data_IF_524355063637
#
_entry.id   IF_524355063637
#
_cell.length_a   1.000
_cell.length_b   1.000
_cell.length_c   1.000
_cell.angle_alpha   90.00
_cell.angle_beta   90.00
_cell.angle_gamma   90.00
#
_symmetry.space_group_name_H-M   'P 1'
#
loop_
_entity.id
_entity.type
_entity.pdbx_description
1 polymer ?
#
# COMPACT_ATOMS: atom_id res chain seq x y z
N UNK A 1 4.31 7.98 -3.03
CA UNK A 1 6.15 8.26 -3.15
C UNK A 1 6.46 6.91 -2.98
N UNK A 2 7.35 5.95 -3.86
CA UNK A 2 7.79 4.97 -4.17
C UNK A 2 8.50 4.62 -3.19
N UNK A 3 9.18 3.41 -2.53
CA UNK A 3 10.33 3.19 -2.24
C UNK A 3 11.72 3.93 -2.38
N UNK A 4 12.00 4.11 -3.68
CA UNK A 4 13.25 4.49 -4.02
C UNK A 4 13.14 6.09 -4.34
N UNK A 5 11.88 6.59 -4.05
CA UNK A 5 12.08 8.07 -4.20
C UNK A 5 11.75 8.14 -2.31
N UNK A 6 11.34 7.49 -1.98
CA UNK A 6 11.82 7.79 -0.29
C UNK A 6 13.68 7.67 0.75
N UNK A 7 13.75 6.96 -0.25
CA UNK A 7 15.21 6.55 0.22
C UNK A 7 16.18 7.27 -0.44
N UNK A 8 15.81 8.42 -1.35
CA UNK A 8 16.84 9.59 -1.93
C UNK A 8 16.55 10.56 -1.56
N UNK A 9 15.24 10.79 -0.89
CA UNK A 9 14.31 12.62 -0.56
C UNK A 9 14.49 12.32 0.82
N UNK A 10 13.84 11.11 1.23
CA UNK A 10 13.35 10.88 2.91
C UNK A 10 14.04 9.65 4.03
N UNK A 11 15.26 9.72 3.74
CA UNK A 11 16.30 8.02 4.16
C UNK A 11 15.68 8.13 5.63
N UNK A 12 15.23 8.83 6.47
CA UNK A 12 14.38 8.70 7.81
C UNK A 12 13.63 7.85 7.56
N UNK A 13 12.83 7.51 7.01
CA UNK A 13 11.36 7.38 6.93
C UNK A 13 11.85 5.34 6.59
N UNK A 14 12.88 5.25 5.47
CA UNK A 14 13.39 4.09 5.23
C UNK A 14 14.47 3.31 6.30
N UNK A 15 14.93 4.37 7.32
CA UNK A 15 15.61 4.15 8.72
C UNK A 15 14.47 3.25 9.32
N UNK A 16 13.64 4.08 9.61
CA UNK A 16 12.68 3.88 10.47
C UNK A 16 11.87 2.45 10.08
N UNK A 17 11.60 2.60 8.66
CA UNK A 17 10.98 0.81 8.19
C UNK A 17 12.08 -0.09 8.45
N UNK A 18 13.39 -0.16 8.49
CA UNK A 18 14.43 -1.18 8.59
C UNK A 18 15.03 -0.84 10.10
N UNK A 19 14.07 -0.13 11.27
CA UNK A 19 14.59 -0.18 12.39
C UNK A 19 14.27 -1.32 13.12
N UNK A 20 15.32 -2.20 13.40
CA UNK A 20 15.43 -3.39 14.50
C UNK A 20 14.47 -3.58 15.66
N UNK A 21 14.01 -2.55 16.39
CA UNK A 21 13.11 -2.57 17.49
C UNK A 21 11.96 -2.09 16.74
N UNK A 22 12.03 -1.49 15.72
CA UNK A 22 10.34 -1.27 14.69
C UNK A 22 9.93 -2.81 14.47
N UNK A 23 10.84 -3.53 14.02
CA UNK A 23 10.63 -4.49 13.28
C UNK A 23 9.90 -5.86 14.81
N UNK A 24 10.76 -5.83 15.80
CA UNK A 24 10.55 -6.38 17.28
C UNK A 24 9.28 -6.25 17.25
N UNK A 25 8.84 -4.69 17.79
CA UNK A 25 7.57 -4.73 18.03
C UNK A 25 6.15 -4.72 17.25
N UNK A 26 6.53 -5.11 16.10
CA UNK A 26 5.68 -5.31 15.26
C UNK A 26 5.56 -6.87 14.95
N UNK A 27 6.57 -7.75 14.90
CA UNK A 27 6.76 -9.06 15.58
C UNK A 27 5.56 -9.23 17.05
N UNK A 28 5.92 -8.53 17.83
CA UNK A 28 5.19 -8.61 19.55
C UNK A 28 3.80 -8.58 18.74
N UNK A 29 3.49 -7.21 18.01
CA UNK A 29 1.67 -7.27 17.70
C UNK A 29 1.35 -8.42 17.17
N UNK A 30 2.19 -8.44 16.08
CA UNK A 30 1.36 -9.49 15.12
C UNK A 30 1.60 -11.27 15.32
N UNK A 31 2.63 -11.59 16.62
CA UNK A 31 2.66 -12.40 16.77
C UNK A 31 3.69 -13.61 15.87
N UNK A 32 3.82 -12.82 14.36
CA UNK A 32 5.06 -13.35 13.50
C UNK A 32 5.97 -13.09 13.56
N UNK A 33 6.96 -13.43 13.27
CA UNK A 33 8.65 -12.74 12.53
C UNK A 33 8.51 -12.37 11.57
N UNK A 34 8.23 -10.72 11.69
CA UNK A 34 8.61 -10.35 10.17
C UNK A 34 10.18 -9.59 9.86
N UNK A 35 10.11 -9.85 8.24
CA UNK A 35 11.14 -9.07 8.08
C UNK A 35 10.89 -8.13 6.89
N UNK A 36 11.35 -6.90 6.24
CA UNK A 36 11.45 -6.34 5.42
C UNK A 36 11.82 -6.68 3.52
N UNK A 37 10.74 -6.39 3.52
CA UNK A 37 10.38 -7.01 1.87
C UNK A 37 11.78 -6.02 1.46
N UNK A 38 11.78 -7.43 0.06
CA UNK A 38 13.38 -6.92 -0.66
C UNK A 38 13.42 -5.36 -1.23
N UNK A 39 14.36 -4.95 -1.39
CA UNK A 39 15.09 -3.88 -1.96
C UNK A 39 14.31 -3.04 -3.27
N UNK A 40 14.20 -4.36 -3.79
CA UNK A 40 13.52 -4.23 -5.69
C UNK A 40 12.09 -4.18 -5.47
N UNK A 41 11.56 -4.01 -4.09
CA UNK A 41 10.08 -3.48 -4.13
C UNK A 41 9.65 -2.41 -4.27
N UNK A 42 8.97 -1.75 -5.27
CA UNK A 42 8.73 -0.09 -5.20
C UNK A 42 7.76 0.08 -4.22
N UNK A 43 6.85 -0.74 -3.29
CA UNK A 43 5.83 -0.65 -2.56
C UNK A 43 5.80 -0.88 -1.23
N UNK A 44 7.65 -1.74 -0.97
CA UNK A 44 7.94 -2.09 0.36
C UNK A 44 7.95 -1.02 1.48
N UNK A 45 7.80 0.12 0.83
CA UNK A 45 7.77 1.47 2.00
C UNK A 45 7.30 2.13 0.56
N UNK A 46 5.99 3.52 1.22
CA UNK A 46 5.41 4.00 0.40
C UNK A 46 4.57 5.47 1.27
N UNK A 47 4.36 6.32 0.71
CA UNK A 47 3.63 7.65 0.81
C UNK A 47 2.50 7.72 0.00
N UNK A 48 1.11 7.70 0.46
CA UNK A 48 0.01 8.08 -0.32
C UNK A 48 -0.59 9.18 0.16
N UNK A 49 -0.52 10.16 -0.89
CA UNK A 49 -1.03 11.35 -0.81
C UNK A 49 -2.65 10.75 -1.46
N UNK A 50 -3.70 11.42 -1.33
CA UNK A 50 -4.96 11.56 -1.49
C UNK A 50 -5.47 13.55 -1.18
N UNK A 51 -5.13 13.67 -1.88
CA UNK A 51 -5.32 15.36 -2.04
C UNK A 51 -6.44 15.92 -3.12
N UNK A 52 -7.06 15.11 -3.65
CA UNK A 52 -8.06 15.64 -4.78
C UNK A 52 -9.46 14.83 -4.69
N UNK A 53 -10.59 14.85 -4.58
CA UNK A 53 -11.37 14.84 -4.74
C UNK A 53 -11.88 13.78 -5.05
N UNK A 54 -12.58 12.63 -4.41
CA UNK A 54 -12.90 11.49 -5.35
C UNK A 54 -11.46 10.22 -5.12
N UNK A 55 -9.72 10.45 -4.83
CA UNK A 55 -8.86 9.49 -4.46
C UNK A 55 -9.35 9.02 -3.57
N UNK A 56 -9.29 7.84 -4.26
CA UNK A 56 -9.29 6.32 -3.46
C UNK A 56 -8.82 4.87 -3.69
N UNK A 57 -8.82 4.32 -2.49
CA UNK A 57 -8.76 2.40 -3.44
C UNK A 57 -9.68 1.41 -3.28
N UNK A 58 -9.93 1.15 -3.97
CA UNK A 58 -11.32 0.47 -4.45
C UNK A 58 -10.73 -1.30 -3.53
N UNK A 59 -11.95 -1.83 -3.22
CA UNK A 59 -11.52 -3.36 -2.07
C UNK A 59 -10.43 -4.15 -2.98
N UNK A 60 -9.72 -4.21 -2.52
CA UNK A 60 -8.99 -5.48 -2.53
C UNK A 60 -7.69 -6.26 -1.44
N UNK A 61 -6.83 -7.55 -1.83
CA UNK A 61 -6.12 -7.93 -1.05
C UNK A 61 -4.83 -6.96 -1.37
N UNK A 62 -3.65 -7.25 -0.63
CA UNK A 62 -2.61 -6.33 -1.08
C UNK A 62 -1.95 -7.95 -1.16
N UNK A 63 -1.77 -8.15 -2.49
CA UNK A 63 -1.41 -9.58 -3.07
C UNK A 63 0.34 -9.71 -3.12
N UNK A 64 0.63 -10.76 -2.15
CA UNK A 64 2.02 -10.82 -2.27
C UNK A 64 2.71 -11.88 -3.71
N UNK A 65 3.85 -11.30 -4.07
CA UNK A 65 4.17 -12.69 -4.68
C UNK A 65 5.53 -13.21 -3.92
N UNK A 66 5.94 -13.26 -2.78
CA UNK A 66 6.29 -13.29 -1.89
C UNK A 66 5.91 -15.14 -1.57
N UNK A 67 6.75 -15.90 -0.78
CA UNK A 67 5.96 -17.26 -0.40
C UNK A 67 5.48 -16.58 1.15
N UNK A 68 6.13 -16.24 1.56
CA UNK A 68 5.68 -15.78 3.58
C UNK A 68 3.99 -14.89 3.67
N UNK A 69 3.83 -15.02 4.40
CA UNK A 69 2.38 -14.01 4.80
C UNK A 69 2.85 -12.84 4.60
N UNK A 70 2.02 -11.29 3.85
CA UNK A 70 2.46 -10.12 3.61
C UNK A 70 1.73 -9.45 4.93
N UNK A 71 2.19 -8.51 5.49
CA UNK A 71 1.78 -7.86 6.35
C UNK A 71 1.87 -6.29 6.15
N UNK A 72 0.76 -5.69 6.40
CA UNK A 72 0.56 -4.03 6.04
C UNK A 72 0.53 -3.53 6.98
N UNK A 73 1.37 -2.79 7.40
CA UNK A 73 1.52 -1.60 8.68
C UNK A 73 1.39 -0.08 8.04
N UNK A 74 0.05 0.59 8.30
CA UNK A 74 -0.28 1.46 8.18
C UNK A 74 -0.08 2.84 9.00
N UNK A 75 0.70 3.88 8.72
CA UNK A 75 0.80 5.16 9.98
C UNK A 75 -0.21 6.23 9.35
N UNK A 76 -0.99 6.90 9.72
CA UNK A 76 -1.24 8.08 9.72
C UNK A 76 -0.75 8.93 9.98
N UNK A 77 -0.61 9.72 9.09
CA UNK A 77 0.48 11.36 9.05
C UNK A 77 -0.22 12.61 9.04
N UNK A 78 -1.48 12.86 8.05
CA UNK A 78 -2.26 13.73 7.60
C UNK A 78 -4.05 12.96 7.89
N UNK A 79 -4.89 13.43 8.48
CA UNK A 79 -6.39 12.73 8.34
C UNK A 79 -6.82 14.12 8.38
N UNK A 80 -7.84 15.12 7.95
CA UNK A 80 -8.32 15.68 7.30
C UNK A 80 -9.46 15.40 6.30
N UNK A 81 -9.86 14.39 6.64
CA UNK A 81 -11.06 14.00 5.66
C UNK A 81 -12.00 13.14 6.47
N UNK A 82 -13.06 13.35 5.41
CA UNK A 82 -14.26 12.16 5.90
C UNK A 82 -13.86 10.30 5.14
N UNK A 83 -12.85 10.57 4.61
CA UNK A 83 -12.39 9.24 4.17
C UNK A 83 -12.01 8.01 5.16
N UNK A 84 -12.39 6.65 4.98
CA UNK A 84 -12.01 5.87 6.13
C UNK A 84 -11.13 4.67 5.82
N UNK A 85 -10.39 3.72 6.25
CA UNK A 85 -10.10 2.32 6.00
C UNK A 85 -11.23 1.43 6.62
N UNK A 86 -11.36 0.91 5.23
CA UNK A 86 -12.78 -0.18 5.17
C UNK A 86 -12.26 -1.46 5.45
N UNK A 87 -12.61 -2.48 6.27
CA UNK A 87 -11.95 -3.34 6.18
C UNK A 87 -12.84 -4.71 6.67
N UNK A 88 -13.08 -5.70 5.93
CA UNK A 88 -14.20 -7.00 5.90
C UNK A 88 -13.59 -7.60 6.86
N UNK A 89 -13.80 -7.67 8.12
CA UNK A 89 -13.72 -8.92 9.08
C UNK A 89 -14.40 -10.45 8.88
N UNK A 90 -13.76 -11.25 8.54
CA UNK A 90 -13.88 -12.44 8.34
C UNK A 90 -15.09 -12.66 6.84
N UNK A 91 -14.46 -12.23 5.85
CA UNK A 91 -15.52 -11.99 4.39
C UNK A 91 -15.45 -14.01 3.87
N UNK A 92 -14.22 -14.54 4.22
CA UNK A 92 -14.08 -15.64 3.41
C UNK A 92 -13.77 -17.05 4.47
N UNK A 93 -14.71 -16.31 5.78
CA UNK A 93 -14.88 -17.31 7.17
C UNK A 93 -15.98 -18.07 7.23
N UNK A 94 -15.97 -19.29 6.92
CA UNK A 94 -17.56 -20.04 6.94
C UNK A 94 -18.21 -20.42 8.38
N UNK A 95 -17.41 -20.00 8.98
CA UNK A 95 -17.49 -20.01 10.78
C UNK A 95 -18.25 -18.91 11.42
N UNK A 96 -17.56 -17.93 10.80
CA UNK A 96 -17.85 -16.46 11.65
C UNK A 96 -18.42 -15.50 10.69
N UNK A 97 -19.46 -14.72 11.28
CA UNK A 97 -19.96 -13.73 10.26
C UNK A 97 -18.88 -12.52 9.95
N UNK A 98 -19.25 -12.31 8.73
CA UNK A 98 -18.66 -11.18 8.10
C UNK A 98 -19.06 -9.75 8.82
N UNK A 99 -17.90 -9.23 9.22
CA UNK A 99 -18.18 -7.81 9.51
C UNK A 99 -17.26 -6.56 9.21
N UNK A 100 -17.70 -5.41 8.94
CA UNK A 100 -16.86 -4.72 8.61
C UNK A 100 -16.49 -3.71 9.67
N UNK A 101 -15.30 -2.96 9.47
CA UNK A 101 -14.67 -2.16 10.23
C UNK A 101 -13.99 -0.89 9.57
N UNK A 102 -14.57 0.49 9.80
CA UNK A 102 -14.22 1.67 9.41
C UNK A 102 -13.47 2.59 10.03
N UNK A 103 -12.13 2.55 10.01
CA UNK A 103 -10.98 3.23 10.47
C UNK A 103 -10.69 4.53 9.96
N UNK A 104 -10.61 5.58 10.95
CA UNK A 104 -9.63 7.06 10.57
C UNK A 104 -8.40 6.44 10.93
N UNK A 105 -7.93 6.93 10.28
CA UNK A 105 -6.08 7.05 10.01
C UNK A 105 -5.31 8.49 10.57
N UNK A 106 -6.06 8.97 11.90
CA UNK A 106 -5.50 9.87 12.48
C UNK A 106 -4.06 10.23 12.74
N UNK A 107 -3.03 10.79 12.66
CA UNK A 107 -1.63 11.11 12.88
C UNK A 107 -1.20 10.68 14.42
N UNK A 108 -0.13 9.42 13.53
CA UNK A 108 -0.02 8.66 15.14
C UNK A 108 -0.51 7.05 15.21
N UNK A 109 -1.40 7.41 14.31
CA UNK A 109 -2.38 6.29 14.43
C UNK A 109 -1.34 4.74 13.89
N UNK A 110 -1.41 3.87 14.41
CA UNK A 110 -0.84 2.59 13.56
C UNK A 110 -1.87 1.55 13.68
N UNK A 111 -1.94 0.87 12.12
CA UNK A 111 -2.83 -0.09 11.88
C UNK A 111 -1.62 -1.33 11.22
N UNK A 112 -1.60 -2.33 11.61
CA UNK A 112 -1.02 -4.10 11.21
C UNK A 112 -1.91 -4.88 10.70
N UNK A 113 -2.06 -5.70 9.83
CA UNK A 113 -3.04 -6.35 9.08
C UNK A 113 -2.04 -7.23 8.20
N UNK A 114 -2.76 -8.59 8.03
CA UNK A 114 -2.41 -9.43 7.22
C UNK A 114 -3.33 -9.02 6.02
N UNK A 115 -2.13 -8.46 5.07
CA UNK A 115 -2.64 -8.00 3.97
C UNK A 115 -3.01 -8.78 2.53
N UNK A 116 -2.76 -10.20 3.08
CA UNK A 116 -3.05 -11.29 1.82
C UNK A 116 -4.26 -11.59 2.19
N UNK A 117 -4.60 -11.53 3.68
CA UNK A 117 -5.69 -12.01 4.19
C UNK A 117 -6.92 -10.83 4.63
N UNK A 118 -6.72 -9.54 4.68
CA UNK A 118 -7.81 -8.64 4.88
C UNK A 118 -8.34 -7.96 3.30
N UNK A 119 -9.66 -8.58 3.22
CA UNK A 119 -10.35 -7.26 2.62
C UNK A 119 -10.55 -6.00 2.60
N UNK A 120 -9.70 -5.40 2.14
CA UNK A 120 -9.82 -3.73 2.29
C UNK A 120 -10.00 -2.68 1.31
N UNK A 121 -10.28 -1.19 1.61
CA UNK A 121 -10.44 -0.41 0.76
C UNK A 121 -10.18 0.68 1.25
N UNK A 122 -10.02 2.20 0.71
CA UNK A 122 -10.31 3.43 1.71
C UNK A 122 -11.30 4.47 0.50
N UNK A 123 -12.02 4.66 1.23
CA UNK A 123 -13.20 5.40 0.41
C UNK A 123 -12.98 6.52 0.42
N UNK A 124 -13.51 7.12 -0.71
CA UNK A 124 -13.43 8.77 -1.42
C UNK A 124 -13.09 9.61 -0.96
N UNK A 125 -11.94 10.44 -1.08
CA UNK A 125 -12.28 11.76 -0.59
C UNK A 125 -12.85 12.92 -0.96
N UNK A 126 -13.64 13.70 0.11
CA UNK A 126 -14.07 14.97 0.15
C UNK A 126 -13.53 15.90 -0.92
N UNK A 127 -14.84 17.33 -0.74
CA UNK A 127 -13.74 18.37 -1.41
C UNK A 127 -13.12 19.04 -0.51
N UNK A 128 -12.18 20.00 -0.59
CA UNK A 128 -11.47 20.09 0.34
C UNK A 128 -11.09 19.50 1.54
N UNK A 129 -10.42 18.34 1.16
CA UNK A 129 -9.93 17.08 2.07
C UNK A 129 -8.62 16.41 1.59
N UNK A 130 -7.82 16.29 2.40
CA UNK A 130 -6.71 15.76 2.58
C UNK A 130 -6.32 14.85 3.69
N UNK A 131 -5.62 13.79 3.29
CA UNK A 131 -5.39 12.20 3.64
C UNK A 131 -3.59 11.90 3.28
N UNK A 132 -2.90 11.96 4.02
CA UNK A 132 -1.66 11.05 4.19
C UNK A 132 -1.15 10.03 4.91
N UNK A 133 -0.80 9.27 4.49
CA UNK A 133 -0.48 7.74 4.52
C UNK A 133 0.92 7.36 4.56
N UNK A 134 1.86 6.64 5.68
CA UNK A 134 2.59 5.77 5.13
C UNK A 134 2.52 4.62 5.40
N UNK A 135 2.47 3.43 4.12
CA UNK A 135 2.31 2.30 4.23
C UNK A 135 3.77 1.45 3.95
N UNK A 136 3.80 0.59 4.97
CA UNK A 136 5.38 -0.11 4.78
C UNK A 136 4.50 -1.87 5.10
N UNK A 137 5.50 -2.71 4.49
CA UNK A 137 5.59 -3.93 3.78
C UNK A 137 6.14 -4.72 4.75
N UNK A 138 5.58 -5.43 5.41
CA UNK A 138 6.71 -6.85 5.67
C UNK A 138 5.87 -8.11 5.60
N UNK A 139 7.28 -9.03 5.85
CA UNK A 139 7.07 -10.46 5.33
C UNK A 139 7.18 -11.59 6.16
N UNK A 140 6.91 -12.38 5.99
CA UNK A 140 7.50 -13.91 7.16
C UNK A 140 8.74 -14.57 6.13
N UNK A 141 8.42 -14.61 4.82
CA UNK A 141 9.57 -15.04 4.11
C UNK A 141 9.32 -14.08 2.34
N UNK A 142 10.65 -13.78 2.85
CA UNK A 142 10.93 -12.76 1.44
C UNK A 142 11.17 -13.49 0.51
N UNK A 143 11.34 -14.93 0.63
CA UNK A 143 12.11 -15.48 -0.70
C UNK A 143 10.44 -15.01 -1.63
N UNK A 144 10.78 -15.10 -3.77
CA UNK A 144 9.58 -15.31 -4.42
C UNK A 144 9.70 -16.22 -5.09
N UNK A 145 8.17 -16.42 -5.37
CA UNK A 145 8.13 -17.22 -6.67
C UNK A 145 7.93 -16.06 -8.03
N UNK A 146 9.10 -16.68 -8.92
CA UNK A 146 9.83 -15.89 -9.73
C UNK A 146 7.73 -15.98 -11.29
N UNK A 147 7.18 -17.03 -11.04
CA UNK A 147 5.71 -16.78 -11.98
C UNK A 147 5.00 -16.22 -11.44
N UNK A 148 4.56 -15.85 -10.49
CA UNK A 148 3.61 -14.44 -9.28
C UNK A 148 4.13 -13.12 -9.59
N UNK A 149 5.15 -12.90 -9.86
CA UNK A 149 6.08 -11.48 -10.18
C UNK A 149 5.45 -10.57 -11.02
N UNK A 150 5.79 -11.21 -12.47
CA UNK A 150 4.76 -10.76 -13.43
C UNK A 150 3.57 -10.84 -13.24
N UNK A 151 2.72 -11.23 -12.67
CA UNK A 151 1.07 -10.96 -12.62
C UNK A 151 0.76 -10.04 -11.53
N UNK A 152 1.66 -9.78 -10.55
CA UNK A 152 1.30 -8.35 -9.38
C UNK A 152 1.62 -7.34 -9.67
N UNK A 153 2.63 -6.95 -10.61
CA UNK A 153 2.82 -5.62 -11.33
C UNK A 153 2.24 -5.31 -12.31
N UNK A 154 1.29 -6.20 -12.80
CA UNK A 154 0.14 -5.82 -13.96
C UNK A 154 -1.06 -5.50 -13.03
N UNK A 155 -1.41 -6.01 -12.55
CA UNK A 155 -2.54 -5.60 -11.43
C UNK A 155 -2.28 -4.83 -10.28
N UNK A 156 -1.20 -4.29 -10.01
CA UNK A 156 -0.97 -3.01 -8.91
C UNK A 156 -0.94 -1.90 -9.69
N UNK A 157 -0.55 -1.68 -10.91
CA UNK A 157 -1.10 -0.84 -12.29
C UNK A 157 -2.61 -0.84 -12.29
N UNK A 158 -3.47 -1.76 -12.33
CA UNK A 158 -4.81 -1.53 -13.23
C UNK A 158 -5.61 -0.80 -11.65
N UNK A 159 -4.96 -1.60 -10.36
CA UNK A 159 -5.82 -0.96 -8.99
C UNK A 159 -5.19 0.02 -8.82
N UNK A 160 -4.61 0.50 -8.39
CA UNK A 160 -4.01 2.60 -7.90
C UNK A 160 -4.14 3.35 -8.87
N UNK A 161 -3.59 2.90 -10.17
CA UNK A 161 -4.05 4.18 -11.54
C UNK A 161 -5.32 4.10 -12.06
N UNK A 162 -6.34 2.92 -12.32
CA UNK A 162 -7.02 3.00 -13.08
C UNK A 162 -6.57 2.91 -14.63
N UNK A 163 -7.80 2.66 -15.35
CA UNK A 163 -7.75 2.16 -17.13
C UNK A 163 -7.06 3.86 -17.39
N UNK A 164 -7.50 4.56 -17.32
CA UNK A 164 -7.35 6.35 -17.63
C UNK A 164 -6.06 6.67 -17.98
N UNK A 165 -5.63 6.34 -16.45
CA UNK A 165 -3.93 6.66 -16.14
C UNK A 165 -2.65 6.42 -17.00
N UNK A 166 -2.98 4.63 -17.31
CA UNK A 166 -1.78 4.21 -17.86
C UNK A 166 -2.07 4.21 -19.63
N UNK A 167 -3.12 5.16 -20.03
CA UNK A 167 -3.22 5.84 -21.50
C UNK A 167 -3.38 7.03 -21.60
N UNK A 168 -2.87 7.71 -20.67
CA UNK A 168 -2.09 8.90 -20.78
C UNK A 168 -0.65 8.93 -20.98
N UNK A 169 -0.59 8.01 -20.43
CA UNK A 169 1.34 7.99 -20.02
C UNK A 169 1.94 7.56 -21.71
N UNK A 170 1.22 6.73 -22.54
CA UNK A 170 1.22 6.23 -24.14
C UNK A 170 1.31 7.50 -24.75
N UNK A 171 -0.02 8.57 -24.73
CA UNK A 171 0.32 9.63 -25.54
C UNK A 171 1.26 10.70 -25.63
N UNK A 172 1.87 11.21 -24.33
CA UNK A 172 2.91 11.91 -24.38
C UNK A 172 4.11 11.72 -24.87
N UNK A 173 4.36 10.24 -25.30
CA UNK A 173 5.70 9.81 -25.34
C UNK A 173 5.90 10.34 -27.35
N UNK A 174 4.63 9.88 -27.78
CA UNK A 174 4.20 9.97 -29.21
C UNK A 174 4.29 11.48 -30.22
N UNK A 175 4.50 12.56 -28.60
CA UNK A 175 4.57 13.87 -29.40
C UNK A 175 5.85 14.63 -29.32
N UNK A 176 6.76 13.90 -28.39
CA UNK A 176 8.23 14.19 -29.09
C UNK A 176 8.80 14.12 -29.98
N UNK A 177 8.54 12.89 -30.97
CA UNK A 177 9.13 12.77 -31.99
C UNK A 177 8.51 12.98 -33.67
N UNK A 178 8.38 14.60 -33.90
CA UNK A 178 8.66 14.67 -34.96
C UNK A 178 9.54 15.93 -35.17
N UNK A 179 11.18 16.34 -35.27
CA UNK A 179 11.68 17.89 -35.88
C UNK A 179 11.66 17.50 -37.20
N UNK A 180 10.81 18.52 -37.75
CA UNK A 180 10.72 19.16 -38.69
C UNK A 180 11.62 18.77 -40.07
N UNK A 181 10.95 18.53 -40.96
CA UNK A 181 11.33 18.72 -42.94
C UNK A 181 10.60 20.27 -43.41
#
# INVERSE_FOLDING_TARGET
>A
MSFYTLQAEAPTIVALYRAPAFIEFLAALTGQRLQPCPDNDPHSCALYFYTEPGDHIGFHFDTSYYRGARYTVLLGLIERSSSRLVCQLFKDDPQRQPRELQLATHPGTLIAFNGDKLWHAVTPLGVDEERVSLTLEYVTDPSMHPAKRLFSNLKDAFAYFGIKAVFRRSRSSKAAANPGG
#
